data_IF_955834504765
#
_entry.id   IF_955834504765
#
_cell.length_a   1.000
_cell.length_b   1.000
_cell.length_c   1.000
_cell.angle_alpha   90.00
_cell.angle_beta   90.00
_cell.angle_gamma   90.00
#
_symmetry.space_group_name_H-M   'P 1'
#
loop_
_entity.id
_entity.type
_entity.pdbx_description
1 polymer ?
#
# COMPACT_ATOMS: atom_id res chain seq x y z
N UNK A 1 23.00 19.66 -9.51
CA UNK A 1 22.13 19.27 -8.76
C UNK A 1 20.81 19.29 -9.67
N UNK A 2 20.15 17.83 -10.24
CA UNK A 2 18.92 17.83 -10.69
C UNK A 2 17.69 17.24 -9.52
N UNK A 3 16.52 18.35 -9.63
CA UNK A 3 15.63 18.01 -8.65
C UNK A 3 14.92 17.08 -9.81
N UNK A 4 14.24 15.80 -8.88
CA UNK A 4 13.83 14.63 -9.41
C UNK A 4 12.15 15.35 -9.65
N UNK A 5 11.52 16.14 -11.12
CA UNK A 5 10.35 16.25 -11.05
C UNK A 5 9.78 15.33 -10.55
N UNK A 6 8.64 15.16 -9.57
CA UNK A 6 7.76 14.24 -9.71
C UNK A 6 6.74 14.78 -9.90
N UNK A 7 6.21 13.75 -11.14
CA UNK A 7 5.23 14.25 -11.96
C UNK A 7 4.35 12.97 -11.12
N UNK A 8 2.71 14.26 -11.64
CA UNK A 8 1.60 14.10 -11.09
C UNK A 8 0.84 12.33 -12.01
N UNK A 9 0.73 11.69 -11.30
CA UNK A 9 0.34 10.39 -11.87
C UNK A 9 1.25 8.97 -11.84
N UNK A 10 2.86 9.19 -11.47
CA UNK A 10 3.87 8.71 -11.56
C UNK A 10 3.76 7.44 -10.40
N UNK A 11 4.06 6.39 -10.27
CA UNK A 11 4.44 5.67 -8.79
C UNK A 11 5.69 6.36 -8.80
N UNK A 12 5.89 6.75 -7.44
CA UNK A 12 7.28 7.02 -6.88
C UNK A 12 7.95 5.55 -6.19
N UNK A 13 9.28 5.46 -6.85
CA UNK A 13 10.46 4.34 -6.54
C UNK A 13 9.42 3.60 -4.86
N UNK A 14 9.80 2.09 -4.83
CA UNK A 14 9.21 1.53 -3.35
C UNK A 14 10.57 2.13 -2.41
N UNK A 15 10.10 2.57 -1.37
CA UNK A 15 10.51 2.62 -0.04
C UNK A 15 10.51 1.71 0.94
N UNK A 16 11.52 1.51 2.03
CA UNK A 16 10.28 0.43 3.12
C UNK A 16 10.09 1.23 4.05
N UNK A 17 8.95 0.27 4.61
CA UNK A 17 7.82 1.04 5.27
C UNK A 17 8.60 1.95 6.61
N UNK A 18 7.39 3.10 6.75
CA UNK A 18 7.53 4.51 7.49
C UNK A 18 6.40 3.78 8.59
N UNK A 19 6.43 4.32 9.92
CA UNK A 19 5.75 4.08 10.84
C UNK A 19 4.16 5.05 10.51
N UNK A 20 4.42 6.03 9.84
CA UNK A 20 3.14 6.69 9.67
C UNK A 20 2.06 5.67 8.33
N UNK A 21 2.73 5.11 7.11
CA UNK A 21 2.18 3.92 6.15
C UNK A 21 1.89 2.64 7.48
N UNK A 22 2.70 2.32 8.07
CA UNK A 22 2.46 1.08 8.90
C UNK A 22 1.08 1.52 9.66
N UNK A 23 0.76 2.41 10.27
CA UNK A 23 0.00 3.15 11.59
C UNK A 23 -1.30 3.24 9.93
N UNK A 24 -1.50 3.66 8.87
CA UNK A 24 -2.62 3.65 7.95
C UNK A 24 -3.27 2.47 7.27
N UNK A 25 -2.35 1.57 7.49
CA UNK A 25 -2.34 -0.14 6.97
C UNK A 25 -3.10 -0.51 8.16
N UNK A 26 -2.65 -0.23 9.12
CA UNK A 26 -3.11 -1.16 10.40
C UNK A 26 -4.49 -0.48 10.66
N UNK A 27 -4.60 0.59 10.19
CA UNK A 27 -5.84 1.13 10.54
C UNK A 27 -6.94 0.62 9.64
N UNK A 28 -6.76 0.15 8.31
CA UNK A 28 -8.22 -0.25 7.38
C UNK A 28 -7.46 -1.72 7.48
N UNK A 29 -6.76 -2.71 8.26
CA UNK A 29 -6.54 -4.38 8.07
C UNK A 29 -8.05 -4.62 7.99
N UNK A 30 -9.06 -4.09 8.55
CA UNK A 30 -10.46 -5.09 9.15
C UNK A 30 -11.05 -5.14 7.71
N UNK A 31 -10.84 -4.08 6.61
CA UNK A 31 -11.01 -3.63 5.04
C UNK A 31 -10.54 -4.71 4.55
N UNK A 32 -9.13 -4.66 4.92
CA UNK A 32 -8.16 -5.32 3.82
C UNK A 32 -8.65 -6.88 3.70
N UNK A 33 -8.72 -7.68 5.09
CA UNK A 33 -9.53 -8.99 5.22
C UNK A 33 -11.16 -9.29 5.12
N UNK A 34 -11.78 -7.90 4.78
CA UNK A 34 -13.03 -8.19 4.42
C UNK A 34 -13.44 -7.90 2.66
N UNK A 35 -12.35 -7.43 2.45
CA UNK A 35 -12.24 -7.92 0.65
C UNK A 35 -11.49 -8.71 0.41
N UNK A 36 -10.37 -9.29 0.89
CA UNK A 36 -9.91 -10.67 0.68
C UNK A 36 -10.56 -12.15 1.14
N UNK A 37 -11.70 -12.19 1.90
CA UNK A 37 -12.32 -12.96 2.57
C UNK A 37 -11.00 -13.95 3.35
N UNK A 38 -10.18 -12.82 3.59
CA UNK A 38 -9.28 -14.12 4.85
C UNK A 38 -8.79 -12.81 6.21
N UNK A 39 -8.72 -13.92 7.01
CA UNK A 39 -7.97 -12.62 8.19
C UNK A 39 -6.25 -12.99 8.18
N UNK A 40 -5.72 -12.28 8.26
CA UNK A 40 -4.11 -12.43 9.11
C UNK A 40 -3.85 -12.61 9.92
N UNK A 41 -3.02 -13.64 10.46
CA UNK A 41 -2.33 -14.09 11.66
C UNK A 41 -0.92 -13.04 11.64
N UNK A 42 -0.25 -13.18 10.05
CA UNK A 42 0.70 -12.62 10.68
C UNK A 42 0.66 -11.70 9.23
N UNK A 43 1.01 -10.14 9.46
CA UNK A 43 0.41 -8.94 8.60
C UNK A 43 2.21 -7.94 9.10
N UNK A 44 2.82 -8.04 8.46
CA UNK A 44 3.52 -6.87 8.28
C UNK A 44 3.95 -5.80 6.60
N UNK A 45 3.49 -5.21 7.06
CA UNK A 45 4.28 -4.00 5.77
C UNK A 45 5.72 -3.81 5.89
N UNK A 46 5.88 -3.65 4.66
CA UNK A 46 7.36 -3.98 4.73
C UNK A 46 8.03 -2.99 3.77
N UNK A 47 6.97 -2.61 2.46
CA UNK A 47 7.39 -1.59 1.24
C UNK A 47 6.67 -0.70 1.18
N UNK A 48 6.14 0.52 0.53
CA UNK A 48 5.47 1.18 -0.36
C UNK A 48 5.99 1.64 -1.52
N UNK A 49 5.21 2.35 -1.80
CA UNK A 49 5.23 3.38 -3.51
C UNK A 49 4.08 4.46 -2.94
N UNK A 50 4.08 5.56 -2.89
CA UNK A 50 3.37 6.36 -3.44
C UNK A 50 2.38 6.81 -4.81
N UNK A 51 1.46 7.95 -4.96
CA UNK A 51 1.14 8.25 -6.32
C UNK A 51 0.17 9.38 -6.22
N UNK A 52 0.51 10.56 -6.36
CA UNK A 52 -0.07 12.04 -5.92
C UNK A 52 -1.19 11.61 -6.97
N UNK A 53 -2.76 11.86 -6.61
CA UNK A 53 -3.68 12.24 -7.73
C UNK A 53 -4.65 13.48 -6.44
N UNK A 54 -5.88 13.79 -6.62
CA UNK A 54 -7.05 14.36 -5.60
C UNK A 54 -7.10 14.11 -4.13
N UNK A 55 -5.76 13.42 -3.85
CA UNK A 55 -5.40 12.74 -2.80
C UNK A 55 -4.32 12.17 -2.75
N UNK A 56 -4.14 10.76 -1.95
CA UNK A 56 -2.67 10.17 -1.84
C UNK A 56 -3.20 8.75 -2.37
N UNK A 57 -2.77 7.77 -3.60
CA UNK A 57 -2.44 6.46 -3.51
C UNK A 57 -1.36 6.32 -2.48
N UNK A 58 -1.65 4.75 -1.63
CA UNK A 58 -0.43 4.42 -0.94
C UNK A 58 -0.37 2.84 -1.44
N UNK A 59 0.07 2.31 -2.31
CA UNK A 59 0.78 1.01 -3.00
C UNK A 59 1.52 0.44 -2.12
N UNK A 60 1.09 -0.18 -1.13
CA UNK A 60 2.01 -1.23 -0.17
C UNK A 60 2.01 -2.69 -0.40
N UNK A 61 3.38 -2.94 0.10
CA UNK A 61 3.38 -4.54 0.31
C UNK A 61 3.59 -5.09 1.55
N UNK A 62 2.60 -5.96 2.02
CA UNK A 62 2.38 -6.61 2.98
C UNK A 62 2.68 -8.20 3.37
N UNK A 63 3.84 -8.33 3.88
CA UNK A 63 4.08 -9.69 4.04
C UNK A 63 3.05 -10.65 5.22
N UNK A 64 2.49 -11.53 4.84
CA UNK A 64 1.46 -12.39 5.42
C UNK A 64 2.15 -13.90 5.78
N UNK A 65 1.48 -14.70 6.52
CA UNK A 65 1.78 -15.79 6.66
C UNK A 65 1.45 -16.82 5.64
N UNK A 66 1.09 -16.25 4.39
CA UNK A 66 1.03 -17.21 2.98
C UNK A 66 1.41 -16.66 1.99
N UNK A 67 2.76 -15.80 1.63
CA UNK A 67 3.04 -14.70 0.88
C UNK A 67 3.13 -13.56 1.33
N UNK A 68 3.00 -12.83 0.28
CA UNK A 68 2.60 -11.33 -0.01
C UNK A 68 1.37 -11.00 -0.50
N UNK A 69 0.46 -9.78 0.21
CA UNK A 69 -0.17 -8.90 -0.44
C UNK A 69 0.05 -8.23 -1.13
N UNK A 70 -0.49 -7.49 -2.00
CA UNK A 70 -0.38 -5.87 -2.18
C UNK A 70 -1.56 -5.07 -2.32
N UNK A 71 -1.54 -3.86 -1.35
CA UNK A 71 -2.35 -3.38 -1.10
C UNK A 71 -2.31 -1.80 -1.63
N UNK A 72 -3.58 -1.51 -2.17
CA UNK A 72 -4.05 0.10 -2.85
C UNK A 72 -4.89 0.49 -1.82
N UNK A 73 -4.10 1.63 -0.93
CA UNK A 73 -4.96 2.24 -0.13
C UNK A 73 -4.91 3.79 -0.60
N UNK A 74 -6.26 4.26 -0.10
CA UNK A 74 -6.16 6.15 -0.96
C UNK A 74 -6.57 6.65 0.46
N UNK A 75 -6.02 7.77 0.49
CA UNK A 75 -5.90 8.69 1.51
C UNK A 75 -6.54 10.37 0.86
N UNK A 76 -7.64 10.45 1.17
CA UNK A 76 -8.29 11.82 0.40
C UNK A 76 -7.91 13.06 1.06
N UNK A 77 -8.32 14.21 0.38
CA UNK A 77 -7.83 15.29 0.88
C UNK A 77 -7.88 16.44 2.56
N UNK A 78 -9.28 15.43 2.89
CA UNK A 78 -9.53 15.02 4.33
C UNK A 78 -9.02 14.37 5.23
N UNK A 79 -7.91 13.44 5.25
CA UNK A 79 -7.28 12.59 5.45
C UNK A 79 -8.28 11.17 5.59
N UNK A 80 -9.25 10.84 5.42
CA UNK A 80 -9.66 9.74 5.49
C UNK A 80 -9.31 8.80 4.17
N UNK A 81 -8.98 7.53 4.99
CA UNK A 81 -8.53 6.21 4.29
C UNK A 81 -9.58 5.50 4.34
N UNK A 82 -9.27 4.91 2.66
CA UNK A 82 -9.88 3.71 2.66
C UNK A 82 -8.75 2.90 1.20
N UNK A 83 -9.48 1.76 1.59
CA UNK A 83 -8.89 0.45 1.03
C UNK A 83 -9.65 0.60 -0.55
N UNK A 84 -8.73 1.01 -1.40
CA UNK A 84 -9.43 0.67 -3.24
C UNK A 84 -9.76 -1.10 -3.72
N UNK A 85 -8.06 -1.29 -3.48
CA UNK A 85 -7.84 -2.44 -3.89
C UNK A 85 -6.54 -3.61 -3.29
N UNK A 86 -6.65 -4.81 -3.66
CA UNK A 86 -6.02 -5.86 -3.17
C UNK A 86 -5.23 -7.01 -4.13
N UNK A 87 -4.50 -7.15 -4.06
CA UNK A 87 -4.18 -8.23 -4.95
C UNK A 87 -3.30 -9.45 -3.89
N UNK A 88 -3.73 -11.27 -3.91
CA UNK A 88 -3.20 -11.57 -2.88
C UNK A 88 -2.56 -12.88 -3.86
N UNK A 89 -1.86 -14.10 -3.60
CA UNK A 89 -0.81 -14.50 -4.08
C UNK A 89 0.49 -13.92 -4.76
N UNK A 90 0.78 -12.62 -3.73
CA UNK A 90 1.92 -12.46 -4.40
C UNK A 90 3.36 -13.37 -3.37
N UNK A 91 4.86 -12.56 -4.16
CA UNK A 91 6.12 -12.66 -3.49
C UNK A 91 6.49 -12.06 -3.27
N UNK A 92 7.39 -11.88 -2.34
CA UNK A 92 8.52 -11.01 -1.61
C UNK A 92 8.85 -9.86 -2.92
N UNK A 93 9.14 -11.18 -3.58
CA UNK A 93 10.50 -10.46 -4.70
C UNK A 93 9.82 -9.58 -5.90
N UNK A 94 7.80 -9.74 -5.88
CA UNK A 94 7.01 -8.86 -6.94
C UNK A 94 7.66 -7.21 -6.74
N UNK A 95 7.05 -6.72 -7.86
CA UNK A 95 7.89 -5.11 -7.40
C UNK A 95 6.41 -4.71 -7.51
N UNK A 96 6.33 -3.50 -6.78
CA UNK A 96 4.92 -2.73 -6.68
C UNK A 96 4.60 -2.35 -7.82
N UNK A 97 3.89 -2.20 -8.33
CA UNK A 97 3.20 -2.05 -9.49
C UNK A 97 1.23 -1.29 -9.29
N UNK A 98 1.30 -0.65 -9.89
CA UNK A 98 -0.29 0.21 -10.17
C UNK A 98 -1.57 -0.81 -10.68
N UNK A 99 -2.24 -1.40 -9.97
CA UNK A 99 -3.45 -1.84 -9.40
C UNK A 99 -4.34 -1.33 -8.75
#
# INVERSE_FOLDING_TARGET
MYNKMVLPGGLHNAKPITDEVANIVSSVKAAIEAKTGESYSSFNPIEFATQTVAGVNYFVKVRTQNGCIHVRIYKDLSQTVSVHSVQTGKQITDPIEYF
#
